data_IF_814510700369
#
_entry.id   IF_814510700369
#
_cell.length_a   1.000
_cell.length_b   1.000
_cell.length_c   1.000
_cell.angle_alpha   90.00
_cell.angle_beta   90.00
_cell.angle_gamma   90.00
#
_symmetry.space_group_name_H-M   'P 1'
#
loop_
_entity.id
_entity.type
_entity.pdbx_description
1 polymer ?
#
# COMPACT_ATOMS: atom_id res chain seq x y z
N UNK A 1 -16.94 -11.95 -2.82
CA UNK A 1 -18.41 -11.78 -2.67
C UNK A 1 -18.48 -10.42 -1.49
N UNK A 2 -17.78 -11.03 -0.45
CA UNK A 2 -17.38 -10.29 0.58
C UNK A 2 -17.36 -8.85 0.45
N UNK A 3 -15.94 -8.24 -0.20
CA UNK A 3 -15.15 -7.02 -0.73
C UNK A 3 -16.22 -6.52 -1.88
N UNK A 4 -17.06 -6.97 -2.75
CA UNK A 4 -17.89 -6.49 -3.57
C UNK A 4 -18.95 -6.35 -2.68
N UNK A 5 -19.65 -6.48 -1.48
CA UNK A 5 -20.49 -6.17 -0.88
C UNK A 5 -20.60 -4.39 -0.24
N UNK A 6 -18.78 -4.79 0.29
CA UNK A 6 -18.76 -3.72 1.34
C UNK A 6 -18.25 -2.51 0.42
N UNK A 7 -17.79 -3.16 -0.86
CA UNK A 7 -17.57 -1.84 -2.41
C UNK A 7 -19.32 -1.16 -2.43
N UNK A 8 -20.33 -2.09 -2.52
CA UNK A 8 -21.64 -1.48 -2.69
C UNK A 8 -22.15 -0.69 -1.75
N UNK A 9 -21.89 -1.11 -0.72
CA UNK A 9 -22.17 -0.54 0.59
C UNK A 9 -21.62 1.20 0.99
N UNK A 10 -20.52 1.19 0.31
CA UNK A 10 -19.60 2.68 0.65
C UNK A 10 -20.49 3.40 -0.48
N UNK A 11 -20.70 2.66 -1.51
CA UNK A 11 -21.20 3.56 -3.09
C UNK A 11 -22.43 3.70 -2.72
N UNK A 12 -22.89 3.07 -1.75
CA UNK A 12 -24.55 3.34 -1.50
C UNK A 12 -24.66 4.81 -0.57
N UNK A 13 -24.05 4.64 0.93
CA UNK A 13 -23.90 5.78 1.99
C UNK A 13 -23.25 6.95 0.65
N UNK A 14 -21.97 6.81 0.41
CA UNK A 14 -21.62 7.68 -0.41
C UNK A 14 -20.94 7.60 -1.73
N UNK A 15 -21.83 7.98 -2.84
CA UNK A 15 -21.28 7.51 -3.75
C UNK A 15 -19.92 8.52 -4.69
N UNK A 16 -19.70 9.84 -3.75
CA UNK A 16 -18.85 10.60 -4.34
C UNK A 16 -17.33 9.63 -3.57
N UNK A 17 -17.60 9.14 -3.21
CA UNK A 17 -16.02 8.07 -2.19
C UNK A 17 -15.57 7.19 -3.89
N UNK A 18 -15.98 7.29 -5.29
CA UNK A 18 -15.40 6.86 -6.41
C UNK A 18 -14.81 7.84 -7.01
N UNK A 19 -14.23 8.69 -6.31
CA UNK A 19 -13.81 10.04 -7.17
C UNK A 19 -12.36 10.22 -6.01
N UNK A 20 -12.39 9.83 -4.99
CA UNK A 20 -11.26 9.45 -4.18
C UNK A 20 -10.06 8.55 -3.94
N UNK A 21 -8.73 8.93 -4.08
CA UNK A 21 -8.22 8.12 -4.47
C UNK A 21 -7.52 6.83 -3.47
N UNK A 22 -8.45 7.19 -2.98
CA UNK A 22 -8.23 6.25 -0.95
C UNK A 22 -9.48 4.86 -1.04
N UNK A 23 -10.21 5.42 -1.97
CA UNK A 23 -10.89 4.36 -2.03
C UNK A 23 -10.80 3.14 -3.13
N UNK A 24 -9.83 3.85 -4.51
CA UNK A 24 -9.19 2.89 -5.08
C UNK A 24 -7.98 1.98 -4.89
N UNK A 25 -7.25 2.51 -3.39
CA UNK A 25 -6.17 1.96 -2.96
C UNK A 25 -6.66 0.76 -1.83
N UNK A 26 -7.78 1.25 -1.41
CA UNK A 26 -7.70 0.57 0.01
C UNK A 26 -8.70 -0.63 -0.66
N UNK A 27 -9.31 -0.96 -1.35
CA UNK A 27 -10.43 -2.01 -2.12
C UNK A 27 -9.42 -2.44 -3.10
N UNK A 28 -8.26 -2.25 -3.30
CA UNK A 28 -7.41 -2.69 -4.48
C UNK A 28 -6.41 -3.57 -4.12
N UNK A 29 -6.06 -2.88 -2.71
CA UNK A 29 -4.84 -3.53 -1.72
C UNK A 29 -5.86 -4.49 -0.71
N UNK A 30 -6.80 -4.90 -0.57
CA UNK A 30 -7.56 -5.82 -0.04
C UNK A 30 -7.55 -6.64 -1.89
N UNK A 31 -8.30 -6.73 -2.20
CA UNK A 31 -8.20 -7.65 -3.13
C UNK A 31 -7.27 -8.26 -3.81
N UNK A 32 -5.75 -7.61 -3.87
CA UNK A 32 -4.57 -8.39 -3.94
C UNK A 32 -3.94 -8.82 -2.87
N UNK A 33 -4.18 -8.56 -1.32
CA UNK A 33 -4.05 -9.42 -0.45
C UNK A 33 -5.03 -10.77 -0.44
N UNK A 34 -6.43 -10.73 -0.57
CA UNK A 34 -7.32 -12.09 -0.87
C UNK A 34 -6.79 -12.84 -2.29
N UNK A 35 -6.05 -12.12 -3.04
CA UNK A 35 -5.74 -12.88 -3.96
C UNK A 35 -4.24 -13.65 -3.99
N UNK A 36 -3.50 -12.99 -3.28
CA UNK A 36 -2.21 -13.66 -3.08
C UNK A 36 -1.60 -14.49 -2.14
N UNK A 37 -2.20 -14.03 -0.86
CA UNK A 37 -1.97 -14.56 0.49
C UNK A 37 -2.55 -15.85 0.53
N UNK A 38 -1.70 -17.05 0.80
CA UNK A 38 -2.39 -17.93 0.78
C UNK A 38 -2.75 -17.86 2.45
N UNK A 39 -4.14 -19.01 2.77
CA UNK A 39 -5.01 -18.79 3.71
C UNK A 39 -4.49 -19.93 4.90
N UNK A 40 -3.49 -20.35 4.54
CA UNK A 40 -2.62 -21.20 5.33
C UNK A 40 -1.01 -20.70 6.00
N UNK A 41 -1.13 -19.57 5.82
CA UNK A 41 0.83 -19.36 6.20
C UNK A 41 0.96 -19.15 7.51
N UNK A 42 1.46 -20.57 8.52
CA UNK A 42 1.89 -20.79 9.38
C UNK A 42 2.59 -19.81 10.21
N UNK A 43 3.05 -19.10 9.61
CA UNK A 43 4.12 -18.09 10.51
C UNK A 43 3.96 -16.88 10.04
N UNK A 44 3.35 -16.17 11.35
CA UNK A 44 3.03 -14.92 11.13
C UNK A 44 3.78 -13.60 10.80
N UNK A 45 4.96 -13.60 11.13
CA UNK A 45 6.22 -12.81 10.19
C UNK A 45 6.32 -12.83 8.91
N UNK A 46 6.06 -14.41 8.52
CA UNK A 46 6.23 -14.40 6.94
C UNK A 46 4.86 -13.98 6.42
N UNK A 47 3.76 -14.29 6.86
CA UNK A 47 2.42 -13.81 6.30
C UNK A 47 2.24 -12.18 6.64
N UNK A 48 2.65 -11.86 7.14
CA UNK A 48 3.39 -9.95 7.26
C UNK A 48 3.85 -9.36 5.98
N UNK A 49 5.10 -10.07 5.94
CA UNK A 49 6.46 -9.63 4.99
C UNK A 49 6.07 -10.05 4.03
N UNK A 50 4.82 -10.80 3.43
CA UNK A 50 4.37 -11.15 1.85
C UNK A 50 3.27 -10.25 1.82
N UNK A 51 2.32 -10.11 2.83
CA UNK A 51 1.61 -9.17 2.98
C UNK A 51 1.86 -7.66 2.38
N UNK A 52 3.11 -7.10 3.45
CA UNK A 52 3.44 -5.94 2.84
C UNK A 52 4.34 -6.15 1.18
N UNK A 53 4.73 -7.23 0.73
CA UNK A 53 5.47 -7.18 -0.24
C UNK A 53 4.25 -7.02 -1.66
N UNK A 54 2.58 -7.86 -0.80
CA UNK A 54 1.77 -8.05 -1.93
C UNK A 54 0.98 -6.30 -2.38
N UNK A 55 1.06 -5.86 -0.82
CA UNK A 55 0.46 -4.14 -1.32
C UNK A 55 1.18 -3.40 -1.40
N UNK A 56 2.93 -3.58 -1.68
CA UNK A 56 3.74 -2.40 -2.01
C UNK A 56 3.54 -2.70 -3.90
N UNK A 57 4.00 -4.20 -4.02
CA UNK A 57 3.81 -4.58 -5.64
C UNK A 57 2.56 -4.23 -6.06
N UNK A 58 1.88 -4.34 -6.06
CA UNK A 58 0.37 -4.77 -5.96
C UNK A 58 -0.39 -3.26 -6.08
N UNK A 59 -0.10 -2.11 -5.38
CA UNK A 59 -0.42 -0.56 -4.73
C UNK A 59 0.70 0.33 -5.74
N UNK A 60 1.95 -0.15 -6.17
CA UNK A 60 2.57 1.19 -6.63
C UNK A 60 1.71 1.85 -8.07
N UNK A 61 1.75 0.41 -9.05
CA UNK A 61 1.30 1.11 -10.66
C UNK A 61 0.23 2.63 -10.18
N UNK A 62 -0.98 1.95 -8.91
CA UNK A 62 -2.14 3.01 -8.97
C UNK A 62 -1.50 3.73 -7.90
N UNK A 63 -0.73 3.71 -7.16
CA UNK A 63 -0.15 4.65 -5.85
C UNK A 63 0.79 6.00 -7.03
N UNK A 64 1.50 5.43 -7.77
CA UNK A 64 2.20 6.11 -9.20
C UNK A 64 1.66 7.12 -10.13
N UNK A 65 0.06 6.42 -10.47
CA UNK A 65 -0.44 7.31 -11.68
C UNK A 65 -1.66 7.87 -10.32
N UNK A 66 -2.04 7.68 -9.33
CA UNK A 66 -3.22 8.65 -8.72
C UNK A 66 -2.29 9.61 -7.77
N UNK A 67 -1.36 9.73 -7.73
CA UNK A 67 -0.52 10.63 -6.97
C UNK A 67 1.07 10.98 -7.54
N UNK A 68 1.25 10.50 -8.57
CA UNK A 68 2.51 11.07 -9.41
C UNK A 68 3.86 10.83 -8.69
N UNK A 69 3.45 10.12 -7.79
CA UNK A 69 4.80 9.49 -6.89
C UNK A 69 4.76 8.13 -6.45
N UNK A 70 6.23 7.64 -5.74
CA UNK A 70 6.21 6.22 -5.16
C UNK A 70 7.35 6.69 -4.37
N UNK A 71 6.50 6.24 -3.08
CA UNK A 71 7.47 5.95 -1.55
C UNK A 71 8.37 5.01 -1.99
N UNK A 72 9.72 5.30 -1.73
CA UNK A 72 10.50 4.33 -1.70
C UNK A 72 11.05 3.68 0.35
N UNK A 73 10.88 4.83 0.99
CA UNK A 73 10.64 4.69 2.20
C UNK A 73 9.39 4.16 2.88
N UNK A 74 8.15 4.46 1.94
CA UNK A 74 6.98 3.92 2.87
C UNK A 74 7.17 2.47 3.31
N UNK A 75 7.45 1.13 2.15
CA UNK A 75 7.36 -0.12 3.34
C UNK A 75 8.40 -0.32 4.06
N UNK A 76 9.36 0.28 4.16
CA UNK A 76 10.18 0.01 5.16
C UNK A 76 9.27 0.51 6.69
N UNK A 77 8.60 2.03 6.72
CA UNK A 77 8.27 2.47 7.51
C UNK A 77 7.41 2.02 8.16
N UNK A 78 6.00 0.92 6.94
CA UNK A 78 5.23 0.02 7.40
C UNK A 78 5.77 -0.99 7.94
N UNK A 79 7.13 -1.67 8.06
CA UNK A 79 7.51 -3.02 8.33
C UNK A 79 7.43 -2.43 10.10
N UNK A 80 7.83 -1.47 10.69
CA UNK A 80 8.06 -0.97 11.66
C UNK A 80 6.40 -0.41 12.52
N UNK A 81 5.76 0.13 11.47
CA UNK A 81 4.62 1.40 12.03
C UNK A 81 3.72 0.32 12.17
N UNK A 82 3.52 -0.80 11.62
CA UNK A 82 2.02 -1.50 11.27
C UNK A 82 2.10 -2.32 12.36
N UNK A 83 2.96 -3.56 13.20
CA UNK A 83 2.96 -4.28 14.65
C UNK A 83 3.06 -2.76 15.05
N UNK A 84 3.11 -1.55 15.44
CA UNK A 84 3.74 -0.78 16.58
C UNK A 84 2.59 -0.77 16.81
N UNK A 85 1.66 0.31 15.82
CA UNK A 85 0.20 0.53 16.34
C UNK A 85 -0.57 -0.65 16.30
N UNK A 86 -0.29 -1.57 15.66
CA UNK A 86 -1.61 -2.28 15.81
C UNK A 86 -1.47 -3.63 17.19
N UNK A 87 -0.15 -3.34 17.62
CA UNK A 87 -0.15 -4.33 18.95
C UNK A 87 0.12 -3.58 20.50
N UNK A 88 0.64 -1.86 19.67
CA UNK A 88 0.58 -1.11 21.09
C UNK A 88 -0.29 0.28 21.14
N UNK A 89 -0.28 1.20 20.23
CA UNK A 89 -0.98 2.17 20.13
C UNK A 89 -2.57 2.29 20.17
N UNK A 90 -2.74 1.33 19.41
CA UNK A 90 -4.57 1.17 18.64
C UNK A 90 -5.01 0.20 20.21
N UNK A 91 -4.43 -0.78 20.51
CA UNK A 91 -5.18 -1.35 22.30
C UNK A 91 -5.26 -0.61 22.77
N UNK A 92 -3.89 0.17 23.34
CA UNK A 92 -4.21 1.39 24.46
C UNK A 92 -5.41 2.43 24.11
N UNK A 93 -5.70 2.70 23.45
CA UNK A 93 -6.39 4.02 22.41
C UNK A 93 -8.42 3.30 22.58
N UNK A 94 -7.87 2.22 22.49
CA UNK A 94 -9.48 1.68 22.50
C UNK A 94 -10.24 2.02 23.74
N UNK A 95 -11.66 2.20 23.83
CA UNK A 95 -12.65 2.71 24.45
C UNK A 95 -12.65 1.72 25.86
N UNK A 96 -12.52 1.86 26.82
CA UNK A 96 -12.50 1.01 28.24
C UNK A 96 -10.62 0.79 28.71
N UNK A 97 -9.84 1.04 28.04
CA UNK A 97 -8.53 0.77 28.64
C UNK A 97 -8.32 1.90 29.54
N UNK A 98 -9.34 3.32 29.85
CA UNK A 98 -9.08 4.20 30.64
C UNK A 98 -8.26 5.33 30.15
N UNK A 99 -8.35 6.25 30.67
CA UNK A 99 -7.48 7.91 30.66
C UNK A 99 -6.33 7.45 30.89
N UNK A 100 -5.46 6.70 31.63
CA UNK A 100 -4.09 6.23 31.59
C UNK A 100 -3.43 5.66 30.84
N UNK A 101 -4.37 4.73 29.86
CA UNK A 101 -4.28 3.92 28.52
C UNK A 101 -3.86 5.15 27.50
N UNK A 102 -5.34 5.94 27.93
CA UNK A 102 -5.11 6.96 26.05
C UNK A 102 -3.75 8.11 26.58
N UNK A 103 -3.37 8.30 27.85
CA UNK A 103 -2.09 9.02 27.99
C UNK A 103 -0.75 8.24 27.73
N UNK A 104 -1.09 6.87 27.93
CA UNK A 104 0.17 6.06 27.05
C UNK A 104 0.24 5.90 25.73
N UNK A 105 -0.64 5.74 25.29
CA UNK A 105 -0.68 5.18 23.79
C UNK A 105 -0.30 6.94 23.06
N UNK A 106 -0.88 8.03 23.87
CA UNK A 106 -0.01 9.50 22.90
C UNK A 106 1.51 9.65 23.38
N UNK A 107 1.37 9.10 24.26
CA UNK A 107 3.48 9.01 24.64
C UNK A 107 3.93 8.19 23.38
N UNK A 108 3.59 6.94 23.25
CA UNK A 108 3.82 5.91 22.30
C UNK A 108 3.82 6.71 20.95
N UNK A 109 2.85 7.11 20.60
CA UNK A 109 2.50 7.93 19.76
C UNK A 109 4.06 9.01 19.39
N UNK A 110 3.64 10.21 20.47
CA UNK A 110 4.74 11.32 20.14
C UNK A 110 6.04 10.51 20.16
N UNK A 111 6.60 9.38 20.66
CA UNK A 111 7.79 8.45 20.54
C UNK A 111 8.48 8.37 19.78
N UNK A 112 7.45 7.83 18.78
CA UNK A 112 7.25 7.43 17.13
C UNK A 112 7.61 8.14 15.77
N UNK A 113 6.67 9.40 16.36
CA UNK A 113 6.16 10.32 15.06
C UNK A 113 7.53 11.05 14.76
N UNK A 114 8.38 11.61 15.43
CA UNK A 114 9.02 12.57 15.07
C UNK A 114 10.65 11.45 13.72
N UNK A 115 10.75 10.16 14.09
CA UNK A 115 11.31 9.18 13.45
C UNK A 115 10.53 9.24 11.82
N UNK A 116 9.40 8.89 12.08
CA UNK A 116 8.75 9.07 10.65
C UNK A 116 8.28 10.36 9.79
N UNK A 117 8.72 11.47 10.89
CA UNK A 117 8.74 12.77 10.36
C UNK A 117 10.10 13.25 9.37
N UNK A 118 11.22 12.85 10.48
CA UNK A 118 12.37 12.35 9.92
C UNK A 118 12.60 11.34 8.69
N UNK A 119 12.01 10.43 8.53
CA UNK A 119 12.05 9.91 7.42
C UNK A 119 11.66 10.15 6.34
N UNK A 120 10.04 10.99 6.25
CA UNK A 120 9.44 10.98 5.15
C UNK A 120 10.06 12.53 4.83
N UNK A 121 11.27 13.12 5.36
CA UNK A 121 12.23 14.15 5.24
C UNK A 121 13.20 13.91 4.39
N UNK A 122 13.61 12.89 4.17
CA UNK A 122 14.41 12.57 3.54
C UNK A 122 14.37 12.70 1.77
N UNK A 123 15.61 12.81 1.48
CA UNK A 123 15.24 13.32 -0.11
C UNK A 123 15.12 12.27 -1.14
N UNK A 124 15.00 10.93 -0.49
CA UNK A 124 15.06 9.35 -0.85
C UNK A 124 13.45 9.33 -0.49
N UNK A 125 12.77 9.55 0.10
CA UNK A 125 11.41 9.51 0.78
C UNK A 125 10.35 9.06 -0.32
N UNK A 126 10.32 10.08 -1.67
CA UNK A 126 9.52 10.38 -2.64
C UNK A 126 10.14 10.19 -3.87
N UNK A 127 9.59 9.59 -4.55
CA UNK A 127 10.32 9.50 -6.08
C UNK A 127 9.14 9.99 -6.65
N UNK A 128 9.67 11.33 -7.55
CA UNK A 128 8.57 12.72 -8.19
C UNK A 128 8.36 11.53 -9.70
N UNK A 129 7.32 11.14 -9.92
CA UNK A 129 6.89 10.39 -11.38
C UNK A 129 6.27 11.44 -12.20
N UNK A 130 6.71 11.70 -13.52
CA UNK A 130 5.75 12.64 -14.24
C UNK A 130 4.65 11.45 -14.85
N UNK A 131 3.28 12.34 -15.28
CA UNK A 131 2.19 11.67 -15.26
C UNK A 131 2.58 10.98 -16.76
N UNK A 132 1.93 9.88 -16.31
CA UNK A 132 1.49 8.65 -17.36
C UNK A 132 0.81 8.28 -18.03
N UNK A 133 0.87 8.13 -19.10
CA UNK A 133 -0.45 7.48 -19.91
C UNK A 133 -0.99 6.38 -19.10
N UNK A 134 -2.15 6.40 -19.74
CA UNK A 134 -2.91 5.03 -18.94
C UNK A 134 -2.34 3.94 -19.80
N UNK A 135 -2.13 3.84 -20.92
CA UNK A 135 -1.66 2.21 -22.05
C UNK A 135 -0.07 1.91 -20.42
N UNK A 136 0.61 3.02 -20.24
CA UNK A 136 1.49 2.73 -19.30
C UNK A 136 1.38 2.24 -18.10
N UNK A 137 0.24 2.81 -17.40
CA UNK A 137 -0.44 1.91 -16.24
C UNK A 137 -1.43 0.51 -16.38
N UNK A 138 -1.63 0.61 -17.29
CA UNK A 138 -2.22 -0.66 -17.65
C UNK A 138 -0.99 -2.04 -17.97
N UNK A 139 -0.19 -1.46 -18.16
CA UNK A 139 1.12 -2.05 -18.89
C UNK A 139 1.76 -2.77 -17.18
N UNK A 140 2.10 -1.66 -16.26
CA UNK A 140 2.45 -2.18 -15.09
C UNK A 140 1.32 -2.42 -14.32
N UNK A 141 0.14 -2.10 -14.30
CA UNK A 141 -1.21 -3.49 -13.53
C UNK A 141 -0.85 -4.51 -13.97
N UNK A 142 -1.15 -5.28 -15.06
CA UNK A 142 -0.08 -6.14 -16.25
C UNK A 142 1.14 -7.11 -15.24
N UNK A 143 1.98 -6.18 -15.66
CA UNK A 143 3.29 -6.30 -14.45
C UNK A 143 3.17 -6.93 -13.55
N UNK A 144 2.75 -5.90 -12.46
CA UNK A 144 2.65 -6.52 -11.21
C UNK A 144 1.95 -7.69 -10.73
N UNK A 145 0.17 -7.67 -11.62
CA UNK A 145 -0.20 -8.82 -11.38
C UNK A 145 0.80 -10.55 -11.71
N UNK A 146 1.01 -10.10 -13.14
CA UNK A 146 2.59 -11.24 -13.16
C UNK A 146 2.87 -11.43 -12.28
N UNK A 147 4.04 -10.47 -11.81
CA UNK A 147 5.23 -10.58 -10.66
C UNK A 147 4.69 -11.40 -9.03
N UNK A 148 2.85 -11.13 -9.15
CA UNK A 148 2.55 -11.68 -8.03
C UNK A 148 1.83 -13.15 -8.32
N UNK A 149 1.82 -13.39 -9.38
CA UNK A 149 1.53 -15.03 -9.51
C UNK A 149 2.08 -15.29 -8.75
N UNK A 150 1.59 -17.00 -8.97
CA UNK A 150 2.15 -18.25 -8.10
C UNK A 150 3.94 -18.21 -8.17
N UNK A 151 4.47 -19.34 -7.47
CA UNK A 151 5.78 -19.50 -8.11
C UNK A 151 5.62 -20.36 -8.71
N UNK A 152 6.60 -20.66 -10.11
CA UNK A 152 6.67 -21.33 -11.19
C UNK A 152 6.22 -20.84 -12.23
N UNK A 153 5.83 -19.67 -12.32
CA UNK A 153 5.33 -18.37 -13.70
C UNK A 153 6.24 -17.92 -14.03
N UNK A 154 6.96 -18.65 -15.22
CA UNK A 154 7.93 -18.16 -16.02
C UNK A 154 7.91 -16.34 -16.26
N UNK A 155 9.76 -16.69 -16.88
CA UNK A 155 9.86 -14.78 -16.91
C UNK A 155 9.20 -14.10 -16.28
N UNK A 156 8.95 -14.18 -15.02
CA UNK A 156 8.85 -12.92 -13.76
C UNK A 156 9.90 -11.65 -13.93
N UNK A 157 11.06 -12.18 -14.27
CA UNK A 157 12.39 -10.68 -14.47
C UNK A 157 11.66 -10.18 -15.57
N UNK A 158 10.57 -10.23 -16.72
CA UNK A 158 10.05 -9.77 -17.88
C UNK A 158 8.83 -9.06 -17.26
N UNK A 159 8.31 -8.89 -16.13
CA UNK A 159 7.25 -8.33 -15.82
C UNK A 159 7.50 -7.37 -15.27
N UNK A 160 9.02 -7.23 -14.74
CA UNK A 160 10.02 -5.80 -14.40
C UNK A 160 9.53 -4.95 -15.49
N UNK A 161 10.04 -5.28 -16.84
CA UNK A 161 10.00 -4.31 -18.12
C UNK A 161 8.78 -3.60 -18.42
N UNK A 162 7.48 -4.14 -17.41
CA UNK A 162 6.08 -3.83 -18.04
C UNK A 162 5.83 -2.35 -17.01
N UNK A 163 6.99 -1.94 -16.10
CA UNK A 163 6.84 -1.07 -15.37
C UNK A 163 7.99 0.17 -16.07
N UNK A 164 8.31 -0.57 -16.92
CA UNK A 164 9.59 1.13 -17.15
C UNK A 164 9.10 2.46 -18.10
N UNK A 165 7.58 2.15 -18.65
CA UNK A 165 6.76 3.14 -19.12
C UNK A 165 6.16 3.82 -17.98
N UNK A 166 6.13 3.42 -17.18
CA UNK A 166 5.57 3.96 -15.98
C UNK A 166 6.29 4.54 -15.12
N UNK A 167 7.70 4.12 -14.61
CA UNK A 167 8.49 4.37 -14.09
C UNK A 167 9.14 5.52 -14.48
N UNK A 168 9.42 5.46 -16.34
CA UNK A 168 10.07 6.19 -16.94
C UNK A 168 9.52 6.75 -18.03
N UNK A 169 8.53 7.32 -18.00
CA UNK A 169 7.61 8.14 -18.77
C UNK A 169 8.45 8.88 -20.04
N UNK A 170 8.42 8.72 -21.12
CA UNK A 170 8.66 9.54 -22.09
C UNK A 170 8.60 11.49 -21.94
N UNK A 171 9.91 12.19 -21.61
CA UNK A 171 8.91 13.41 -21.41
C UNK A 171 9.17 13.73 -22.85
N UNK A 172 7.72 14.34 -22.76
CA UNK A 172 7.16 14.89 -24.04
C UNK A 172 7.98 16.10 -24.17
N UNK A 173 8.79 16.46 -24.80
CA UNK A 173 9.71 17.43 -25.18
C UNK A 173 8.54 19.03 -25.26
N UNK A 174 8.14 19.76 -24.80
CA UNK A 174 7.29 21.04 -24.86
C UNK A 174 7.63 21.46 -26.47
#
# INVERSE_FOLDING_TARGET
HILALAMLAVLLWDPLSVLVAGFWLSFAGVAWLVWCLPADDRSMLRGFLSAQAVATIGLLPLTVSLFGQASLVGPLANLVAIPWWTFVVVPLALPGAGVWAWQLAGWCFELTWPAFVWLGRTQVALWWVPESDAIALVAALVGAFWLLMPRGTPAKSVALLLWLPLLWPDRALP
#
